data_IF_126034513130
#
_entry.id   IF_126034513130
#
_cell.length_a   1.000
_cell.length_b   1.000
_cell.length_c   1.000
_cell.angle_alpha   90.00
_cell.angle_beta   90.00
_cell.angle_gamma   90.00
#
_symmetry.space_group_name_H-M   'P 1'
#
loop_
_entity.id
_entity.type
_entity.pdbx_description
1 polymer ?
#
# COMPACT_ATOMS: atom_id res chain seq x y z
N UNK A 1 -5.30 -15.47 -0.10
CA UNK A 1 -5.62 -13.98 0.03
C UNK A 1 -4.50 -13.22 0.96
N UNK A 2 -3.38 -13.72 1.63
CA UNK A 2 -2.73 -13.16 1.68
C UNK A 2 -1.26 -12.94 0.75
N UNK A 3 -1.37 -13.92 -0.05
CA UNK A 3 -1.01 -13.59 -1.36
C UNK A 3 -1.29 -12.29 -2.33
N UNK A 4 -2.45 -12.37 -2.05
CA UNK A 4 -3.45 -11.56 -3.26
C UNK A 4 -3.44 -10.13 -2.41
N UNK A 5 -3.19 -10.18 -0.79
CA UNK A 5 -2.94 -8.69 -0.24
C UNK A 5 -0.92 -8.31 -0.78
N UNK A 6 -0.48 -8.79 -0.37
CA UNK A 6 1.25 -8.90 -0.88
C UNK A 6 1.20 -8.31 -2.33
N UNK A 7 0.57 -8.92 -2.82
CA UNK A 7 0.95 -8.17 -4.62
C UNK A 7 -0.02 -6.92 -4.81
N UNK A 8 -0.74 -6.39 -3.92
CA UNK A 8 -1.93 -5.17 -4.02
C UNK A 8 -1.00 -4.34 -3.22
N UNK A 9 0.02 -4.69 -2.09
CA UNK A 9 0.56 -3.86 -1.15
C UNK A 9 1.97 -3.33 -1.91
N UNK A 10 2.56 -4.26 -2.84
CA UNK A 10 3.30 -3.83 -3.75
C UNK A 10 3.34 -3.14 -4.82
N UNK A 11 2.08 -3.27 -5.23
CA UNK A 11 1.42 -2.09 -6.57
C UNK A 11 1.23 -0.88 -5.65
N UNK A 12 0.26 -0.79 -4.68
CA UNK A 12 0.19 0.46 -3.96
C UNK A 12 1.67 1.41 -3.71
N UNK A 13 2.86 0.97 -3.24
CA UNK A 13 3.87 1.05 -2.88
C UNK A 13 4.43 1.60 -4.04
N UNK A 14 4.03 0.70 -5.06
CA UNK A 14 4.83 1.02 -6.24
C UNK A 14 4.76 2.03 -6.72
N UNK A 15 3.06 2.38 -6.92
CA UNK A 15 2.49 3.16 -7.59
C UNK A 15 2.82 4.70 -7.30
N UNK A 16 3.15 4.84 -5.44
CA UNK A 16 3.33 5.76 -4.62
C UNK A 16 4.55 6.40 -5.11
N UNK A 17 5.41 5.59 -5.09
CA UNK A 17 7.20 5.55 -5.51
C UNK A 17 7.00 6.53 -6.59
N UNK A 18 6.11 5.76 -7.95
CA UNK A 18 6.01 6.41 -9.13
C UNK A 18 5.32 8.19 -9.15
N UNK A 19 4.01 7.96 -7.96
CA UNK A 19 3.69 9.62 -7.97
C UNK A 19 4.79 10.36 -7.48
N UNK A 20 5.49 10.32 -6.34
CA UNK A 20 6.33 11.31 -5.60
C UNK A 20 7.88 11.27 -6.40
N UNK A 21 8.25 10.09 -7.15
CA UNK A 21 9.71 10.48 -7.62
C UNK A 21 9.92 10.62 -9.17
N UNK A 22 8.34 10.51 -9.57
CA UNK A 22 8.06 10.73 -11.10
C UNK A 22 7.20 11.90 -11.29
N UNK A 23 5.71 11.69 -10.91
CA UNK A 23 4.94 12.74 -11.64
C UNK A 23 5.13 14.04 -10.74
N UNK A 24 5.55 14.17 -9.60
CA UNK A 24 5.73 15.53 -8.82
C UNK A 24 7.20 16.28 -9.29
N UNK A 25 8.18 15.32 -9.58
CA UNK A 25 9.49 15.99 -10.52
C UNK A 25 9.00 16.85 -11.85
N UNK A 26 7.97 15.45 -12.70
CA UNK A 26 7.68 16.23 -13.42
C UNK A 26 6.91 17.31 -13.62
N UNK A 27 6.35 17.37 -12.73
CA UNK A 27 5.03 18.67 -12.35
C UNK A 27 5.98 20.07 -11.89
N UNK A 28 6.71 19.58 -11.25
CA UNK A 28 7.37 20.82 -10.92
C UNK A 28 8.54 21.68 -12.00
N UNK A 29 9.34 20.63 -12.74
CA UNK A 29 10.77 20.90 -13.77
C UNK A 29 10.38 21.00 -15.04
N UNK A 30 8.63 20.38 -15.60
CA UNK A 30 8.07 20.39 -16.71
C UNK A 30 6.96 20.85 -17.20
N UNK A 31 6.25 21.37 -15.50
CA UNK A 31 4.92 22.13 -15.32
C UNK A 31 3.93 20.86 -16.10
N UNK A 32 4.16 19.68 -16.14
CA UNK A 32 2.91 18.52 -16.16
C UNK A 32 2.14 18.35 -15.33
N UNK A 33 1.35 19.22 -14.93
CA UNK A 33 -0.10 18.90 -13.87
C UNK A 33 -0.43 17.65 -13.96
N UNK A 34 -0.82 16.99 -15.51
CA UNK A 34 -1.65 15.92 -15.85
C UNK A 34 -0.57 15.10 -15.46
N UNK A 35 0.14 14.56 -15.27
CA UNK A 35 1.09 13.36 -14.76
C UNK A 35 0.25 13.11 -13.56
N UNK A 36 0.61 14.52 -12.55
CA UNK A 36 -0.03 14.25 -10.96
C UNK A 36 -1.02 13.44 -10.89
N UNK A 37 -2.27 14.48 -11.90
CA UNK A 37 -3.60 14.02 -11.97
C UNK A 37 -4.02 12.37 -12.17
N UNK A 38 -3.62 11.86 -13.08
CA UNK A 38 -3.47 10.81 -13.44
C UNK A 38 -2.75 10.12 -12.37
N UNK A 39 -1.41 9.70 -12.17
CA UNK A 39 -1.08 8.81 -11.21
C UNK A 39 -1.43 9.20 -10.27
N UNK A 40 -1.81 10.24 -9.79
CA UNK A 40 -2.71 10.40 -7.83
C UNK A 40 -4.60 9.05 -8.36
N UNK A 41 -4.91 9.39 -9.05
CA UNK A 41 -6.14 8.73 -9.29
C UNK A 41 -5.77 7.11 -9.59
N UNK A 42 -4.80 6.80 -10.41
CA UNK A 42 -4.52 5.62 -10.22
C UNK A 42 -4.24 5.01 -8.81
N UNK A 43 -3.20 5.70 -7.73
CA UNK A 43 -2.64 5.35 -6.91
C UNK A 43 -4.17 5.56 -5.74
N UNK A 44 -4.95 6.55 -5.80
CA UNK A 44 -5.75 6.56 -4.78
C UNK A 44 -6.97 5.17 -5.55
N UNK A 45 -6.91 4.72 -6.26
CA UNK A 45 -7.69 3.31 -6.63
C UNK A 45 -6.92 2.24 -5.82
N UNK A 46 -5.73 2.15 -6.00
CA UNK A 46 -5.21 1.20 -5.31
C UNK A 46 -5.03 1.03 -4.10
N UNK A 47 -4.70 2.41 -3.77
CA UNK A 47 -5.10 2.47 -2.11
C UNK A 47 -6.31 2.16 -1.52
N UNK A 48 -7.21 2.55 -2.26
CA UNK A 48 -8.76 2.03 -2.04
C UNK A 48 -9.03 0.17 -2.04
N UNK A 49 -8.44 -0.22 -3.22
CA UNK A 49 -8.49 -1.74 -2.96
C UNK A 49 -7.13 -2.42 -1.99
N UNK A 50 -6.28 -1.59 -1.37
CA UNK A 50 -5.70 -2.42 -0.80
C UNK A 50 -6.28 -2.17 0.80
N UNK A 51 -6.98 -1.12 1.10
CA UNK A 51 -8.37 -1.34 2.59
C UNK A 51 -8.98 -2.06 2.30
N UNK A 52 -9.80 -2.41 1.10
CA UNK A 52 -10.68 -3.15 1.31
C UNK A 52 -10.19 -4.57 1.91
N UNK A 53 -9.23 -5.08 0.73
CA UNK A 53 -8.20 -6.50 0.98
C UNK A 53 -7.64 -6.69 2.17
N UNK A 54 -7.53 -5.60 3.19
CA UNK A 54 -6.67 -5.64 4.49
C UNK A 54 -7.75 -6.00 5.77
N UNK A 55 -9.21 -5.15 4.70
CA UNK A 55 -10.11 -5.37 5.85
C UNK A 55 -10.81 -6.96 5.67
N UNK A 56 -10.62 -7.67 4.59
CA UNK A 56 -10.86 -8.46 4.24
C UNK A 56 -10.40 -9.73 4.60
N UNK A 57 -8.80 -9.43 4.87
CA UNK A 57 -7.86 -10.02 5.52
C UNK A 57 -7.73 -10.46 6.76
N UNK A 58 -8.25 -9.16 7.97
CA UNK A 58 -8.40 -8.98 8.91
C UNK A 58 -9.92 -9.94 9.42
N UNK A 59 -10.82 -9.81 8.77
CA UNK A 59 -12.09 -10.66 8.89
C UNK A 59 -11.80 -12.20 9.07
N UNK A 60 -11.25 -12.52 8.03
CA UNK A 60 -11.17 -13.97 7.34
C UNK A 60 -9.86 -14.56 8.01
N UNK A 61 -8.67 -13.69 8.22
CA UNK A 61 -7.24 -14.93 8.61
C UNK A 61 -7.14 -14.29 9.90
N UNK A 62 -8.39 -13.86 11.08
CA UNK A 62 -8.24 -13.14 12.51
C UNK A 62 -6.91 -12.28 12.76
N UNK A 63 -6.26 -11.18 11.90
CA UNK A 63 -5.16 -10.67 11.98
C UNK A 63 -5.65 -9.77 13.11
N UNK A 64 -4.42 -9.57 14.11
CA UNK A 64 -4.64 -9.12 15.09
C UNK A 64 -4.95 -7.23 14.70
N UNK A 65 -5.75 -6.57 15.75
CA UNK A 65 -6.17 -5.38 15.52
C UNK A 65 -4.41 -4.47 15.57
N UNK A 66 -3.59 -4.41 15.66
CA UNK A 66 -2.09 -4.09 16.05
C UNK A 66 -2.01 -4.04 14.59
N UNK A 67 -1.68 -5.13 14.13
CA UNK A 67 -1.00 -5.77 12.97
C UNK A 67 -2.00 -4.93 11.73
N UNK A 68 -3.30 -4.71 11.68
CA UNK A 68 -3.78 -4.27 10.53
C UNK A 68 -3.47 -2.35 10.95
N UNK A 69 -3.83 -2.43 12.22
CA UNK A 69 -3.20 -0.84 12.28
C UNK A 69 -1.81 -0.33 11.18
N UNK A 70 -0.58 -1.32 11.90
CA UNK A 70 0.86 -1.80 11.19
C UNK A 70 0.85 -1.23 9.99
N UNK A 71 0.01 -2.32 9.51
CA UNK A 71 -0.32 -2.41 7.94
C UNK A 71 -0.94 -1.13 7.39
N UNK A 72 -1.67 -0.42 7.83
CA UNK A 72 -2.33 1.13 7.52
C UNK A 72 -1.23 1.50 7.26
N UNK A 73 -0.93 1.87 8.41
CA UNK A 73 0.25 3.04 8.61
C UNK A 73 1.44 2.98 7.70
N UNK A 74 1.96 1.47 7.40
CA UNK A 74 2.70 1.60 6.16
C UNK A 74 2.22 1.94 5.20
N UNK A 75 1.04 1.42 4.53
CA UNK A 75 0.49 2.17 3.38
C UNK A 75 0.39 3.55 3.07
N UNK A 76 0.34 4.24 4.18
CA UNK A 76 0.44 5.94 4.47
C UNK A 76 2.09 6.10 4.15
N UNK A 77 2.89 5.53 4.14
CA UNK A 77 4.50 5.75 3.79
C UNK A 77 5.01 4.82 2.53
N UNK A 78 5.67 5.50 1.03
CA UNK A 78 6.08 5.58 0.34
C UNK A 78 6.71 3.94 0.05
N UNK A 79 7.21 3.67 0.92
CA UNK A 79 8.35 2.25 1.36
C UNK A 79 7.45 1.56 2.04
N UNK A 80 6.74 1.91 2.90
CA UNK A 80 6.39 0.88 4.17
C UNK A 80 5.28 -0.28 3.81
N UNK A 81 5.10 -0.60 2.87
CA UNK A 81 4.42 -1.76 2.43
C UNK A 81 5.28 -2.84 2.17
N UNK A 82 6.47 -2.42 1.79
CA UNK A 82 7.49 -3.09 0.97
C UNK A 82 7.96 -4.02 2.41
N UNK A 83 8.32 -3.48 3.39
CA UNK A 83 8.68 -4.27 4.92
C UNK A 83 7.50 -4.71 5.41
N UNK A 84 6.10 -5.02 4.83
CA UNK A 84 4.90 -5.19 5.90
C UNK A 84 5.24 -6.89 5.44
N UNK A 85 5.55 -7.66 6.24
CA UNK A 85 5.07 -9.13 6.25
C UNK A 85 4.15 -9.75 7.05
N UNK A 86 3.44 -10.18 6.01
CA UNK A 86 1.81 -10.82 6.47
C UNK A 86 1.87 -11.72 7.05
N UNK A 87 1.53 -11.85 8.47
CA UNK A 87 1.66 -13.27 9.82
C UNK A 87 1.19 -14.28 9.23
N UNK A 88 2.16 -15.52 9.62
CA UNK A 88 2.14 -16.82 9.27
C UNK A 88 1.16 -17.56 10.08
N UNK A 89 0.64 -18.00 9.84
CA UNK A 89 -0.30 -19.08 10.86
C UNK A 89 0.46 -19.17 12.47
N UNK A 90 1.61 -19.18 12.49
CA UNK A 90 2.72 -19.66 13.27
C UNK A 90 3.43 -18.00 14.31
N UNK A 91 3.03 -17.06 13.62
CA UNK A 91 3.51 -15.49 13.91
C UNK A 91 2.42 -14.46 13.59
N UNK A 92 1.40 -14.81 14.42
CA UNK A 92 0.04 -13.78 14.43
C UNK A 92 0.42 -12.10 14.21
N UNK A 93 1.58 -11.63 14.90
CA UNK A 93 1.82 -10.39 15.03
C UNK A 93 2.83 -10.31 13.82
N UNK A 94 3.52 -11.19 13.10
CA UNK A 94 4.35 -10.50 11.80
C UNK A 94 5.88 -9.54 12.17
N UNK A 95 6.12 -9.76 13.42
CA UNK A 95 7.39 -9.61 14.06
C UNK A 95 8.44 -10.21 14.51
N UNK A 96 9.15 -10.52 13.37
CA UNK A 96 10.46 -10.96 13.14
C UNK A 96 11.30 -9.72 14.09
#
# INVERSE_FOLDING_TARGET
>A
MAEWFHRVAILEGISYLVLLLVAMPLKYLAGYEMAVQVVGWAHGALFIAYMVILGLCWIRLGWSRRFVLIAFIASLLPAGPFFLHPPREENPVGMD
#
